data_IF_631998022012
#
_entry.id   IF_631998022012
#
_cell.length_a   1.000
_cell.length_b   1.000
_cell.length_c   1.000
_cell.angle_alpha   90.00
_cell.angle_beta   90.00
_cell.angle_gamma   90.00
#
_symmetry.space_group_name_H-M   'P 1'
#
loop_
_entity.id
_entity.type
_entity.pdbx_description
1 polymer ?
#
# COMPACT_ATOMS: atom_id res chain seq x y z
N UNK A 1 -5.95 16.34 0.93
CA UNK A 1 -4.86 15.86 -0.20
C UNK A 1 -5.56 16.31 -1.77
N UNK A 2 -7.15 15.90 -1.84
CA UNK A 2 -7.54 16.25 -3.58
C UNK A 2 -7.35 17.60 -4.29
N UNK A 3 -7.35 18.62 -3.01
CA UNK A 3 -6.50 19.85 -3.24
C UNK A 3 -5.22 19.80 -3.95
N UNK A 4 -4.42 19.81 -2.70
CA UNK A 4 -2.76 19.33 -3.20
C UNK A 4 -2.19 18.60 -4.19
N UNK A 5 -3.21 17.84 -4.70
CA UNK A 5 -3.06 17.03 -5.84
C UNK A 5 -3.07 17.45 -6.92
N UNK A 6 -4.18 18.97 -7.11
CA UNK A 6 -4.17 19.18 -8.10
C UNK A 6 -2.77 21.03 -7.86
N UNK A 7 -2.88 21.34 -6.94
CA UNK A 7 -1.82 22.37 -6.97
C UNK A 7 -0.40 21.40 -7.19
N UNK A 8 -0.30 20.57 -6.69
CA UNK A 8 1.13 19.55 -7.87
C UNK A 8 1.41 19.22 -9.19
N UNK A 9 0.24 19.63 -9.50
CA UNK A 9 0.35 19.37 -11.11
C UNK A 9 -1.04 18.74 -11.62
N UNK A 10 -1.35 17.41 -10.75
CA UNK A 10 -2.11 16.63 -10.44
C UNK A 10 -3.64 16.92 -11.58
N UNK A 11 -4.57 15.95 -12.00
CA UNK A 11 -5.74 16.34 -12.69
C UNK A 11 -6.63 15.00 -12.26
N UNK A 12 -7.76 15.81 -11.09
CA UNK A 12 -8.66 15.17 -10.83
C UNK A 12 -9.16 13.93 -12.13
N UNK A 13 -9.13 12.94 -12.13
CA UNK A 13 -10.32 12.29 -13.38
C UNK A 13 -11.29 11.49 -12.81
N UNK A 14 -11.73 11.74 -11.31
CA UNK A 14 -13.23 11.28 -10.60
C UNK A 14 -13.00 11.61 -9.75
N UNK A 15 -14.20 11.76 -9.10
CA UNK A 15 -14.52 12.18 -7.49
C UNK A 15 -14.03 13.78 -7.48
N UNK A 16 -13.42 13.97 -6.53
CA UNK A 16 -12.72 14.87 -5.77
C UNK A 16 -13.47 15.85 -4.98
N UNK A 17 -13.87 17.07 -4.40
CA UNK A 17 -14.05 18.13 -3.58
C UNK A 17 -15.65 17.95 -4.24
N UNK A 18 -16.58 18.65 -3.14
CA UNK A 18 -17.92 18.94 -3.85
C UNK A 18 -18.20 19.68 -4.55
N UNK A 19 -16.94 20.32 -4.58
CA UNK A 19 -17.09 22.07 -5.50
C UNK A 19 -16.67 21.03 -6.96
N UNK A 20 -15.80 20.67 -6.94
CA UNK A 20 -15.18 20.06 -8.78
C UNK A 20 -16.66 19.25 -8.82
N UNK A 21 -17.32 18.15 -8.15
CA UNK A 21 -18.32 17.52 -8.54
C UNK A 21 -19.54 17.45 -7.81
N UNK A 22 -20.44 18.00 -7.68
CA UNK A 22 -21.67 18.16 -6.51
C UNK A 22 -22.56 16.84 -6.54
N UNK A 23 -22.36 16.44 -5.08
CA UNK A 23 -23.28 14.94 -5.35
C UNK A 23 -24.49 15.39 -4.70
N UNK A 24 -25.28 15.22 -5.57
CA UNK A 24 -26.82 14.86 -5.54
C UNK A 24 -26.60 13.56 -4.24
N UNK A 25 -27.82 13.65 -2.75
CA UNK A 25 -28.12 12.75 -1.94
C UNK A 25 -26.76 12.15 -0.78
N UNK A 26 -25.68 13.15 -1.03
CA UNK A 26 -24.90 13.54 0.05
C UNK A 26 -25.44 14.12 1.54
N UNK A 27 -25.70 13.52 2.15
CA UNK A 27 -26.01 14.26 3.88
C UNK A 27 -25.16 15.03 4.11
N UNK A 28 -25.93 16.94 4.36
CA UNK A 28 -24.47 17.60 4.39
C UNK A 28 -24.56 17.82 5.95
N UNK A 29 -24.98 16.80 6.76
CA UNK A 29 -23.60 16.63 8.03
C UNK A 29 -23.29 15.59 8.28
N UNK A 30 -21.95 15.22 8.17
CA UNK A 30 -20.85 13.93 8.25
C UNK A 30 -19.65 14.57 7.20
N UNK A 31 -18.77 13.08 7.26
CA UNK A 31 -17.21 13.48 7.08
C UNK A 31 -17.18 12.60 5.58
N UNK A 32 -18.17 12.90 4.27
CA UNK A 32 -18.51 12.14 3.02
C UNK A 32 -17.89 12.67 2.30
N UNK A 33 -16.54 11.72 1.83
CA UNK A 33 -15.49 11.76 0.21
C UNK A 33 -16.17 11.12 -0.68
N UNK A 34 -16.09 11.24 -1.79
CA UNK A 34 -16.45 10.79 -3.12
C UNK A 34 -14.72 9.87 -2.98
N UNK A 35 -15.35 8.61 -3.52
CA UNK A 35 -13.72 8.00 -4.09
C UNK A 35 -13.56 9.03 -5.54
N UNK A 36 -12.33 8.98 -4.91
CA UNK A 36 -11.25 9.77 -5.73
C UNK A 36 -10.00 9.60 -6.57
N UNK A 37 -9.83 9.93 -7.77
CA UNK A 37 -8.76 9.02 -8.72
C UNK A 37 -8.15 10.35 -9.34
N UNK A 38 -6.59 10.63 -9.02
CA UNK A 38 -5.79 11.84 -9.95
C UNK A 38 -4.82 11.32 -10.40
N UNK A 39 -4.62 11.40 -11.40
CA UNK A 39 -3.72 11.17 -12.40
C UNK A 39 -2.33 12.49 -12.78
N UNK A 40 -1.71 12.38 -13.55
CA UNK A 40 -0.92 13.18 -14.08
C UNK A 40 0.25 14.09 -13.03
N UNK A 41 0.22 13.22 -11.83
CA UNK A 41 1.13 13.38 -10.72
C UNK A 41 2.78 13.06 -10.88
N UNK A 42 3.22 14.18 -10.89
CA UNK A 42 5.11 13.20 -10.40
C UNK A 42 4.50 12.11 -9.45
N UNK A 43 5.41 11.13 -10.04
CA UNK A 43 5.57 9.88 -8.97
C UNK A 43 6.28 10.40 -7.48
N UNK A 44 7.37 11.63 -7.03
CA UNK A 44 7.85 11.86 -6.31
C UNK A 44 6.58 13.00 -5.31
N UNK A 45 5.98 13.35 -5.84
CA UNK A 45 4.50 14.43 -5.44
C UNK A 45 4.22 14.16 -4.14
N UNK A 46 4.02 14.80 -3.20
CA UNK A 46 3.38 14.30 -1.66
C UNK A 46 2.11 13.82 -1.93
N UNK A 47 1.17 13.99 -2.64
CA UNK A 47 0.42 13.28 -3.07
C UNK A 47 0.33 11.76 -3.55
N UNK A 48 1.03 11.52 -4.23
CA UNK A 48 1.89 10.30 -4.58
C UNK A 48 2.50 9.45 -3.47
N UNK A 49 3.39 10.17 -2.40
CA UNK A 49 4.70 9.56 -1.87
C UNK A 49 4.06 9.44 0.02
N UNK A 50 3.07 9.97 0.37
CA UNK A 50 2.40 10.48 1.08
C UNK A 50 1.16 9.28 2.22
N UNK A 51 0.81 9.18 2.80
CA UNK A 51 -0.27 8.18 3.09
C UNK A 51 -1.45 9.51 3.28
N UNK A 52 -2.31 9.33 2.83
CA UNK A 52 -3.84 9.91 2.45
C UNK A 52 -4.69 9.48 3.45
N UNK A 53 -4.52 8.42 3.89
CA UNK A 53 -5.53 7.46 4.62
C UNK A 53 -7.31 7.82 4.36
N UNK A 54 -7.69 7.97 3.25
CA UNK A 54 -8.68 8.12 2.57
C UNK A 54 -8.94 7.47 1.11
N UNK A 55 -10.17 8.12 0.74
CA UNK A 55 -10.96 7.25 -0.94
C UNK A 55 -10.18 8.17 -1.56
N UNK A 56 -9.10 7.99 -1.93
CA UNK A 56 -7.95 8.62 -2.82
C UNK A 56 -6.99 7.79 -3.18
N UNK A 57 -6.99 7.93 -4.72
CA UNK A 57 -5.58 6.87 -5.07
C UNK A 57 -5.30 7.68 -6.71
N UNK A 58 -4.01 7.54 -6.77
CA UNK A 58 -3.11 8.74 -7.46
C UNK A 58 -2.63 7.67 -9.29
N UNK A 59 -2.93 7.51 -9.88
CA UNK A 59 -2.46 6.97 -11.02
C UNK A 59 -1.43 7.17 -11.72
N UNK A 60 -0.06 6.51 -12.27
CA UNK A 60 1.47 6.62 -12.53
C UNK A 60 1.26 5.35 -14.03
N UNK A 61 1.41 5.49 -15.23
CA UNK A 61 1.63 5.04 -16.22
C UNK A 61 3.23 4.95 -15.64
N UNK A 62 3.24 3.73 -16.58
CA UNK A 62 4.45 3.55 -16.41
C UNK A 62 5.16 2.88 -18.19
N UNK A 63 6.52 3.21 -18.95
CA UNK A 63 6.87 2.43 -19.99
C UNK A 63 7.59 0.89 -19.85
N UNK A 64 8.00 0.66 -18.94
CA UNK A 64 8.26 -0.57 -18.57
C UNK A 64 8.57 -0.78 -16.85
N UNK A 65 8.98 -2.53 -16.46
CA UNK A 65 8.54 -2.69 -15.67
C UNK A 65 10.10 -2.08 -14.60
N UNK A 66 11.11 -1.82 -15.35
CA UNK A 66 12.14 -1.02 -14.14
C UNK A 66 11.58 0.33 -13.52
N UNK A 67 10.64 1.14 -14.58
CA UNK A 67 9.93 2.51 -14.01
C UNK A 67 9.22 2.18 -13.03
N UNK A 68 8.41 0.90 -13.29
CA UNK A 68 6.83 1.01 -12.26
C UNK A 68 7.85 0.03 -11.11
N UNK A 69 9.22 -0.10 -11.50
CA UNK A 69 9.61 -0.85 -9.78
C UNK A 69 9.94 0.04 -8.85
N UNK A 70 10.55 0.72 -10.09
CA UNK A 70 11.02 2.54 -8.91
C UNK A 70 10.25 3.60 -8.53
N UNK A 71 9.01 3.46 -9.09
CA UNK A 71 8.07 4.29 -8.69
C UNK A 71 7.20 3.72 -7.36
N UNK A 72 6.65 2.18 -7.60
CA UNK A 72 6.49 1.94 -6.52
C UNK A 72 7.26 1.34 -5.13
N UNK A 73 8.63 1.31 -5.40
CA UNK A 73 9.78 1.74 -4.06
C UNK A 73 9.93 2.92 -3.48
N UNK A 74 10.18 3.97 -4.34
CA UNK A 74 9.61 5.51 -4.09
C UNK A 74 9.06 6.15 -2.90
N UNK A 75 7.89 5.51 -2.61
CA UNK A 75 7.57 5.50 -0.90
C UNK A 75 8.62 5.39 -0.13
N UNK A 76 8.20 6.17 1.38
CA UNK A 76 9.06 5.69 2.54
C UNK A 76 8.24 4.43 3.05
N UNK A 77 6.69 4.04 2.80
CA UNK A 77 6.24 3.06 3.23
C UNK A 77 6.75 1.55 2.33
N UNK A 78 5.79 0.75 2.90
CA UNK A 78 5.86 -0.58 2.62
C UNK A 78 5.66 -1.90 3.27
N UNK A 79 3.87 -1.30 3.61
CA UNK A 79 3.29 -2.41 3.93
C UNK A 79 2.66 -3.48 2.77
N UNK A 80 1.98 -3.72 1.84
CA UNK A 80 1.47 -4.18 1.06
C UNK A 80 1.55 -3.83 -0.62
N UNK A 81 1.25 -4.29 -1.22
CA UNK A 81 1.55 -4.19 -2.74
C UNK A 81 0.81 -6.01 -3.24
N UNK A 82 0.09 -4.82 -4.49
CA UNK A 82 -1.05 -5.98 -5.66
C UNK A 82 -0.52 -5.96 -6.92
N UNK A 83 0.26 -7.03 -7.53
CA UNK A 83 0.86 -6.96 -8.76
C UNK A 83 -0.22 -7.66 -9.74
N UNK A 84 -0.84 -7.22 -11.24
CA UNK A 84 -2.06 -8.12 -11.89
C UNK A 84 -1.11 -8.40 -12.95
N UNK A 85 -0.90 -9.49 -13.77
CA UNK A 85 -0.32 -10.11 -15.09
C UNK A 85 -1.41 -10.87 -15.61
N UNK A 86 -1.76 -11.25 -16.60
CA UNK A 86 -1.46 -12.38 -17.30
C UNK A 86 -0.71 -13.51 -17.65
N UNK A 87 0.63 -12.96 -16.69
CA UNK A 87 1.53 -14.11 -16.97
C UNK A 87 1.94 -14.00 -15.16
N UNK A 88 1.54 -15.01 -14.69
CA UNK A 88 2.13 -15.46 -13.34
C UNK A 88 3.54 -15.55 -12.90
N UNK A 89 3.86 -16.18 -13.65
CA UNK A 89 5.44 -16.06 -13.26
C UNK A 89 6.22 -14.73 -13.76
N UNK A 90 5.72 -13.97 -14.14
CA UNK A 90 6.34 -12.33 -14.72
C UNK A 90 5.96 -11.67 -13.61
N UNK A 91 4.72 -12.03 -13.67
CA UNK A 91 3.97 -11.05 -11.50
C UNK A 91 4.59 -11.70 -10.58
N UNK A 92 5.04 -12.98 -10.52
CA UNK A 92 6.15 -13.46 -9.18
C UNK A 92 7.39 -12.57 -9.44
N UNK A 93 8.00 -12.93 -10.69
CA UNK A 93 9.07 -12.01 -10.44
C UNK A 93 9.31 -10.86 -10.44
N UNK A 94 8.28 -9.95 -11.15
CA UNK A 94 7.87 -8.52 -10.33
C UNK A 94 7.92 -8.31 -8.91
N UNK A 95 6.88 -9.23 -8.30
CA UNK A 95 6.47 -8.77 -7.30
C UNK A 95 7.83 -8.91 -6.32
N UNK A 96 9.25 -9.86 -6.26
CA UNK A 96 10.19 -10.12 -5.45
C UNK A 96 11.28 -8.64 -5.52
N UNK A 97 10.92 -8.02 -6.43
CA UNK A 97 11.43 -6.57 -6.61
C UNK A 97 11.06 -5.29 -5.63
N UNK A 98 9.62 -5.55 -5.42
CA UNK A 98 8.68 -4.50 -4.31
C UNK A 98 9.39 -4.76 -3.04
N UNK A 99 9.79 -3.47 -2.36
CA UNK A 99 9.91 -3.22 -1.26
C UNK A 99 8.99 -3.13 0.12
N UNK A 100 7.99 -4.44 -0.30
CA UNK A 100 7.10 -4.31 0.63
C UNK A 100 6.78 -5.24 1.57
N UNK A 101 6.08 -5.69 2.43
CA UNK A 101 6.29 -6.71 3.86
C UNK A 101 5.10 -7.98 2.86
N UNK A 102 4.25 -7.62 2.62
CA UNK A 102 3.33 -8.57 1.62
C UNK A 102 3.10 -7.78 0.36
N UNK A 103 3.22 -8.96 -1.01
CA UNK A 103 2.87 -8.52 -2.12
C UNK A 103 1.66 -9.90 -2.29
N UNK A 104 0.66 -9.78 -3.13
CA UNK A 104 -0.38 -10.28 -4.10
C UNK A 104 -0.62 -10.69 -5.27
N UNK A 105 -0.75 -11.59 -5.90
CA UNK A 105 -0.13 -11.52 -7.50
C UNK A 105 -1.36 -11.91 -7.93
N UNK A 106 -2.00 -11.37 -8.61
CA UNK A 106 -3.77 -11.46 -8.80
C UNK A 106 -4.62 -11.89 -8.09
N UNK A 107 -3.92 -11.02 -6.82
CA UNK A 107 -5.22 -11.55 -6.02
C UNK A 107 -5.14 -10.26 -4.67
N UNK A 108 -6.53 -10.34 -3.76
CA UNK A 108 -6.14 -9.14 -3.02
C UNK A 108 -6.83 -9.26 -1.23
N UNK A 109 -6.26 -9.24 -0.58
CA UNK A 109 -6.40 -9.84 0.77
C UNK A 109 -6.19 -11.33 1.01
N UNK A 110 -6.16 -11.93 0.46
CA UNK A 110 -5.92 -13.25 0.11
C UNK A 110 -4.93 -13.92 1.39
N UNK A 111 -5.11 -13.85 2.56
CA UNK A 111 -4.54 -13.69 3.49
C UNK A 111 -4.95 -15.09 4.24
N UNK A 112 -3.54 -15.73 4.77
CA UNK A 112 -3.19 -17.19 5.91
C UNK A 112 -3.10 -16.00 7.09
N UNK A 113 -3.63 -16.40 8.43
CA UNK A 113 -3.42 -15.89 9.24
C UNK A 113 -2.17 -16.98 9.81
N UNK A 114 -1.24 -17.60 9.20
CA UNK A 114 -0.10 -18.77 9.91
C UNK A 114 0.67 -17.72 9.03
N UNK A 115 0.75 -16.96 7.93
CA UNK A 115 1.99 -16.52 7.20
C UNK A 115 2.18 -15.50 7.86
N UNK A 116 3.93 -15.04 7.46
CA UNK A 116 4.02 -13.41 8.33
C UNK A 116 3.71 -12.59 7.63
N UNK A 117 3.03 -11.44 8.21
CA UNK A 117 2.38 -10.15 7.76
C UNK A 117 3.11 -8.96 8.59
N UNK A 118 3.49 -8.03 8.03
CA UNK A 118 4.11 -6.80 8.51
C UNK A 118 4.67 -5.85 7.67
N UNK A 119 4.96 -4.74 7.81
CA UNK A 119 5.70 -3.72 6.88
C UNK A 119 6.76 -3.80 7.06
N UNK A 120 7.61 -3.21 5.32
CA UNK A 120 9.09 -2.66 5.79
C UNK A 120 8.88 -1.03 5.82
N UNK A 121 10.49 -0.55 6.00
CA UNK A 121 10.67 0.85 5.74
C UNK A 121 9.67 1.71 6.94
N UNK A 122 8.97 2.96 7.05
CA UNK A 122 8.18 3.13 7.71
C UNK A 122 6.64 2.72 8.34
N UNK A 123 6.38 1.57 7.61
CA UNK A 123 4.97 0.88 7.51
C UNK A 123 5.02 -0.05 8.98
N UNK A 124 6.27 -0.43 9.30
CA UNK A 124 6.63 -1.40 10.44
C UNK A 124 7.57 -2.11 10.47
N UNK A 125 7.91 -2.42 11.76
CA UNK A 125 8.90 -3.39 12.32
C UNK A 125 8.39 -4.60 12.65
N UNK A 126 9.09 -5.96 12.40
CA UNK A 126 8.46 -7.28 12.89
C UNK A 126 7.60 -7.95 11.95
N UNK A 127 7.32 -8.84 12.95
CA UNK A 127 6.42 -9.93 11.93
C UNK A 127 5.04 -10.66 12.58
N UNK A 128 4.22 -10.34 12.58
CA UNK A 128 3.14 -11.01 13.38
C UNK A 128 2.47 -12.11 12.02
N UNK A 129 1.72 -13.15 12.61
CA UNK A 129 1.22 -14.37 12.32
C UNK A 129 1.28 -15.51 12.44
N UNK A 130 0.96 -16.69 13.13
CA UNK A 130 1.47 -18.13 13.80
C UNK A 130 2.64 -18.03 14.49
N UNK A 131 3.86 -18.53 13.85
CA UNK A 131 4.84 -18.87 15.04
C UNK A 131 5.69 -17.58 14.94
N UNK A 132 5.42 -16.55 13.93
CA UNK A 132 6.28 -15.01 14.14
C UNK A 132 6.10 -14.28 15.00
N UNK A 133 4.53 -14.16 15.21
CA UNK A 133 3.98 -13.35 16.90
C UNK A 133 4.32 -13.98 18.20
N UNK A 134 5.02 -15.25 17.96
CA UNK A 134 5.21 -16.32 19.43
C UNK A 134 6.70 -15.94 19.69
N UNK A 135 7.50 -15.84 18.34
CA UNK A 135 8.15 -14.95 18.36
C UNK A 135 8.68 -13.84 18.64
N UNK A 136 7.77 -12.74 18.05
CA UNK A 136 7.94 -11.19 18.41
C UNK A 136 7.23 -10.77 20.22
N UNK A 137 6.51 -11.62 20.13
CA UNK A 137 5.56 -11.13 21.49
C UNK A 137 6.16 -11.84 22.96
N UNK A 138 7.80 -12.74 22.65
CA UNK A 138 7.99 -13.75 24.02
C UNK A 138 9.68 -13.44 23.89
N UNK A 139 10.30 -14.00 24.84
CA UNK A 139 11.56 -13.98 25.62
C UNK A 139 12.14 -15.64 25.44
N UNK A 140 12.66 -16.60 24.82
CA UNK A 140 13.51 -17.04 24.75
C UNK A 140 13.90 -17.34 26.08
N UNK A 141 13.80 -18.39 26.88
CA UNK A 141 14.85 -19.25 27.90
C UNK A 141 15.14 -20.16 27.56
N UNK A 142 16.24 -20.76 27.52
CA UNK A 142 16.91 -22.06 27.60
C UNK A 142 17.19 -22.36 29.95
N UNK A 143 16.58 -23.65 29.80
CA UNK A 143 16.55 -24.55 31.85
C UNK A 143 17.28 -25.23 30.73
N UNK A 144 18.26 -25.31 31.45
CA UNK A 144 19.54 -26.94 31.85
C UNK A 144 19.08 -27.48 32.69
N UNK A 145 18.53 -29.11 32.96
CA UNK A 145 18.74 -29.76 34.38
C UNK A 145 19.72 -30.59 34.34
N UNK A 146 20.31 -31.39 35.30
CA UNK A 146 21.23 -32.37 35.01
C UNK A 146 20.13 -33.70 35.83
N UNK A 147 20.20 -34.28 35.31
CA UNK A 147 19.81 -35.46 35.44
C UNK A 147 20.10 -36.39 36.66
N UNK A 148 19.42 -36.89 37.63
CA UNK A 148 19.76 -38.12 39.10
C UNK A 148 20.71 -38.51 38.35
#
# INVERSE_FOLDING_TARGET
YSRLGQEEGGQILVGGTSEDHPVDDVPSAGAFLQPTVIGGLSPTSKTATEEIFGPVVTLHPFNDEDEAVEMANITEYGLAGSVWSKDPERGHAFAKRLDTGIVWVNTWLNRDLRTPFGGVKQSGVGREGGAWSLNFFSELTNICVKGP
#
